data_IF_138343789593
#
_entry.id   IF_138343789593
#
_cell.length_a   1.000
_cell.length_b   1.000
_cell.length_c   1.000
_cell.angle_alpha   90.00
_cell.angle_beta   90.00
_cell.angle_gamma   90.00
#
_symmetry.space_group_name_H-M   'P 1'
#
loop_
_entity.id
_entity.type
_entity.pdbx_description
1 polymer ?
#
# COMPACT_ATOMS: atom_id res chain seq x y z
N UNK A 1 23.01 -3.02 22.43
CA UNK A 1 23.06 -4.30 21.42
C UNK A 1 22.31 -4.37 20.37
N UNK A 2 22.49 -4.93 19.28
CA UNK A 2 21.75 -5.49 18.71
C UNK A 2 21.32 -6.12 19.24
N UNK A 3 19.30 -6.55 18.67
CA UNK A 3 18.85 -7.79 18.94
C UNK A 3 18.02 -8.16 17.92
N UNK A 4 17.65 -9.90 18.11
CA UNK A 4 17.21 -10.74 16.44
C UNK A 4 15.53 -10.57 17.52
N UNK A 5 14.53 -9.88 16.20
CA UNK A 5 12.92 -10.16 16.46
C UNK A 5 12.50 -10.95 15.65
N UNK A 6 11.84 -11.78 15.88
CA UNK A 6 11.10 -12.40 15.07
C UNK A 6 9.51 -11.93 14.80
N UNK A 7 9.39 -11.54 13.60
CA UNK A 7 8.00 -11.82 12.99
C UNK A 7 7.10 -12.43 13.66
N UNK A 8 5.62 -12.18 14.27
CA UNK A 8 4.93 -13.23 14.82
C UNK A 8 3.79 -13.53 13.80
N UNK A 9 3.99 -13.80 12.82
CA UNK A 9 3.00 -14.19 11.60
C UNK A 9 4.14 -15.43 10.54
N UNK A 10 4.80 -14.84 9.91
CA UNK A 10 5.85 -15.41 8.99
C UNK A 10 6.93 -15.76 9.50
N UNK A 11 7.14 -15.89 10.83
CA UNK A 11 8.51 -16.05 11.50
C UNK A 11 10.00 -15.98 11.19
N UNK A 12 10.16 -14.77 10.31
CA UNK A 12 11.41 -14.00 10.07
C UNK A 12 11.85 -13.69 10.67
N UNK A 13 13.29 -13.73 10.66
CA UNK A 13 13.87 -13.11 11.67
C UNK A 13 14.67 -11.29 11.24
N UNK A 14 14.47 -10.41 12.17
CA UNK A 14 14.77 -9.07 11.95
C UNK A 14 16.16 -9.02 12.57
N UNK A 15 17.15 -8.05 12.57
CA UNK A 15 18.53 -7.34 12.95
C UNK A 15 18.07 -6.24 13.19
N UNK A 16 17.19 -5.98 14.85
CA UNK A 16 17.35 -4.29 14.38
C UNK A 16 18.82 -3.73 15.70
N UNK A 17 19.37 -2.97 14.85
CA UNK A 17 20.87 -2.72 15.11
C UNK A 17 21.04 -1.35 16.11
N UNK A 18 20.98 -1.59 16.77
CA UNK A 18 20.81 -0.27 17.72
C UNK A 18 22.07 0.64 18.13
N UNK A 19 23.04 -0.21 17.79
CA UNK A 19 24.50 0.66 17.71
C UNK A 19 24.63 1.23 16.22
N UNK A 20 23.79 0.81 15.36
CA UNK A 20 23.56 1.66 13.59
C UNK A 20 22.72 2.84 14.11
N UNK A 21 21.82 2.96 15.28
CA UNK A 21 20.67 3.55 16.08
C UNK A 21 20.67 4.98 14.58
N UNK A 22 19.48 4.94 13.40
CA UNK A 22 19.31 6.25 12.54
C UNK A 22 17.98 7.09 12.81
N UNK A 23 18.30 8.23 13.18
CA UNK A 23 17.15 9.33 13.29
C UNK A 23 16.71 9.64 11.82
N UNK A 24 15.36 9.73 11.94
CA UNK A 24 15.29 10.77 10.13
C UNK A 24 15.59 11.37 9.28
N UNK A 25 17.16 12.15 10.18
CA UNK A 25 18.16 13.21 9.86
C UNK A 25 19.29 12.32 9.44
N UNK A 26 19.92 11.33 9.64
CA UNK A 26 20.44 10.41 9.42
C UNK A 26 20.56 9.73 8.08
N UNK A 27 19.50 9.19 7.48
CA UNK A 27 19.11 8.94 6.09
C UNK A 27 19.63 10.20 4.89
N UNK A 28 20.34 9.16 4.19
CA UNK A 28 20.68 10.19 2.70
C UNK A 28 19.47 10.59 2.48
N UNK A 29 18.98 11.40 2.46
CA UNK A 29 18.16 11.86 1.31
C UNK A 29 17.98 11.91 -0.25
N UNK A 30 17.75 11.14 -1.19
CA UNK A 30 17.13 11.33 -2.34
C UNK A 30 16.00 12.21 -2.46
N UNK A 31 16.33 13.55 -2.57
CA UNK A 31 15.30 14.28 -2.94
C UNK A 31 14.35 14.01 -4.34
N UNK A 32 13.27 13.78 -4.16
CA UNK A 32 12.14 13.68 -5.47
C UNK A 32 12.32 14.79 -6.19
N UNK A 33 12.87 14.26 -7.28
CA UNK A 33 12.58 15.71 -8.53
C UNK A 33 11.74 15.75 -9.09
N UNK A 34 10.93 16.56 -8.78
CA UNK A 34 9.90 16.63 -10.15
C UNK A 34 10.70 17.37 -11.21
N UNK A 35 10.69 16.48 -12.35
CA UNK A 35 11.36 16.41 -13.48
C UNK A 35 10.68 17.61 -14.55
N UNK A 36 9.45 17.47 -14.05
CA UNK A 36 8.68 18.28 -14.99
C UNK A 36 8.24 17.74 -16.50
N UNK A 37 8.01 18.52 -17.79
CA UNK A 37 7.60 17.87 -19.08
C UNK A 37 5.79 17.34 -19.26
N UNK A 38 5.97 16.64 -20.23
CA UNK A 38 5.29 15.66 -20.63
C UNK A 38 4.65 14.59 -19.81
N UNK A 39 3.76 14.45 -19.38
CA UNK A 39 2.92 13.51 -18.37
C UNK A 39 1.60 12.66 -19.16
N UNK A 40 1.73 11.56 -19.12
CA UNK A 40 0.75 11.14 -19.83
C UNK A 40 -0.70 11.06 -19.13
N UNK A 41 -0.66 11.50 -17.56
CA UNK A 41 -2.06 11.36 -16.53
C UNK A 41 -2.22 12.75 -16.41
N UNK A 42 -1.69 13.64 -16.90
CA UNK A 42 -2.31 15.03 -16.63
C UNK A 42 -3.62 14.97 -17.10
N UNK A 43 -4.25 15.87 -16.78
CA UNK A 43 -5.52 16.48 -17.28
C UNK A 43 -5.68 16.79 -19.25
N UNK A 44 -6.21 16.58 -19.54
CA UNK A 44 -6.37 16.87 -21.21
C UNK A 44 -5.11 16.13 -21.92
N UNK A 45 -4.77 14.96 -21.43
CA UNK A 45 -4.02 13.83 -21.68
C UNK A 45 -4.31 12.66 -21.93
N UNK A 46 -5.84 12.65 -22.08
CA UNK A 46 -6.60 11.30 -21.54
C UNK A 46 -6.29 10.57 -23.38
N UNK A 47 -6.41 10.63 -24.06
CA UNK A 47 -5.77 10.57 -25.27
C UNK A 47 -4.31 9.12 -25.25
N UNK A 48 -3.64 9.56 -24.50
CA UNK A 48 -2.48 9.25 -24.35
C UNK A 48 -2.30 7.88 -23.66
N UNK A 49 -3.29 7.68 -22.88
CA UNK A 49 -3.24 6.21 -22.25
C UNK A 49 -3.76 5.36 -22.86
N UNK A 50 -3.76 4.14 -22.49
CA UNK A 50 -4.87 3.13 -22.88
C UNK A 50 -6.39 3.84 -22.87
N UNK A 51 -7.78 3.39 -23.25
CA UNK A 51 -8.58 3.29 -23.02
C UNK A 51 -8.89 3.16 -21.50
N UNK A 52 -10.23 3.88 -21.03
CA UNK A 52 -10.15 4.30 -19.45
C UNK A 52 -11.46 2.80 -19.28
N UNK A 53 -10.70 2.11 -18.03
CA UNK A 53 -11.60 0.67 -17.70
C UNK A 53 -12.40 1.46 -17.06
N UNK A 54 -12.28 2.67 -16.19
CA UNK A 54 -13.43 3.51 -15.09
C UNK A 54 -12.71 4.59 -14.62
N UNK A 55 -13.93 5.27 -14.71
CA UNK A 55 -13.78 6.98 -13.84
C UNK A 55 -14.39 7.39 -13.30
N UNK A 56 -14.00 8.25 -12.20
CA UNK A 56 -15.05 8.73 -11.24
C UNK A 56 -15.02 10.08 -11.76
N UNK A 57 -16.36 10.83 -11.90
CA UNK A 57 -16.39 11.72 -12.74
C UNK A 57 -17.83 12.12 -11.99
N UNK A 58 -17.47 13.26 -10.70
CA UNK A 58 -18.84 14.30 -10.30
C UNK A 58 -19.30 14.20 -11.32
N UNK A 59 -21.29 13.84 -11.13
CA UNK A 59 -22.11 14.61 -11.85
C UNK A 59 -23.06 15.29 -10.98
N UNK A 60 -22.84 16.62 -10.22
CA UNK A 60 -23.91 17.63 -9.27
C UNK A 60 -25.58 17.93 -9.69
N UNK A 61 -24.83 18.21 -11.50
CA UNK A 61 -26.36 18.16 -12.15
C UNK A 61 -27.44 17.49 -12.92
N UNK A 62 -27.22 15.84 -12.65
CA UNK A 62 -27.73 15.07 -13.12
C UNK A 62 -27.88 15.23 -14.52
N UNK A 63 -26.72 15.59 -15.69
CA UNK A 63 -27.06 15.41 -17.24
C UNK A 63 -26.93 13.74 -17.49
N UNK A 64 -26.20 14.00 -18.83
CA UNK A 64 -26.02 12.33 -19.42
C UNK A 64 -24.45 11.70 -18.80
N UNK A 65 -24.47 10.90 -18.88
CA UNK A 65 -23.21 10.22 -18.45
C UNK A 65 -21.85 10.80 -19.45
N UNK A 66 -20.89 11.54 -18.75
CA UNK A 66 -19.35 11.84 -19.22
C UNK A 66 -19.30 11.17 -19.94
N UNK A 67 -18.43 11.44 -21.57
CA UNK A 67 -18.38 10.40 -22.07
C UNK A 67 -16.98 9.75 -22.25
N UNK A 68 -16.48 8.44 -22.08
CA UNK A 68 -15.31 7.79 -21.77
C UNK A 68 -14.08 8.72 -22.27
N UNK A 69 -13.16 8.17 -21.98
CA UNK A 69 -11.55 9.28 -22.44
C UNK A 69 -11.77 10.43 -22.43
N UNK A 70 -12.68 10.97 -21.69
CA UNK A 70 -12.88 12.69 -21.60
C UNK A 70 -12.14 13.52 -19.93
N UNK A 71 -11.91 14.72 -20.08
CA UNK A 71 -11.87 15.38 -18.81
C UNK A 71 -12.85 15.15 -17.68
N UNK A 72 -12.79 16.02 -16.67
CA UNK A 72 -13.50 15.85 -15.79
C UNK A 72 -13.73 14.39 -14.71
N UNK A 73 -13.04 14.01 -14.87
CA UNK A 73 -12.42 12.55 -14.09
C UNK A 73 -12.10 13.25 -12.59
N UNK A 74 -12.25 12.51 -11.34
CA UNK A 74 -11.26 12.79 -10.37
C UNK A 74 -10.50 11.83 -9.68
N UNK A 75 -10.82 10.08 -10.35
CA UNK A 75 -10.16 9.12 -10.54
C UNK A 75 -10.41 8.36 -11.61
N UNK A 76 -9.14 8.02 -12.10
CA UNK A 76 -9.19 7.14 -13.79
C UNK A 76 -8.38 5.95 -13.55
N UNK A 77 -8.92 4.99 -14.03
CA UNK A 77 -8.33 3.22 -14.32
C UNK A 77 -8.32 3.11 -15.69
N UNK A 78 -6.97 3.23 -16.17
CA UNK A 78 -6.38 2.64 -17.23
C UNK A 78 -5.80 1.42 -17.62
N UNK A 79 -5.83 0.39 -18.69
CA UNK A 79 -4.89 -0.69 -18.55
C UNK A 79 -3.21 -0.69 -18.24
N UNK A 80 -2.22 -1.03 -18.01
CA UNK A 80 -0.94 -0.70 -18.05
C UNK A 80 -0.61 -0.47 -19.15
N UNK A 81 0.38 0.53 -20.01
CA UNK A 81 0.13 0.56 -21.72
C UNK A 81 1.45 -0.48 -21.52
N UNK A 82 2.43 -0.89 -20.46
CA UNK A 82 3.22 -1.99 -20.64
C UNK A 82 3.31 -3.04 -19.82
N UNK A 83 1.96 -4.21 -19.30
CA UNK A 83 1.43 -4.84 -18.68
C UNK A 83 2.76 -5.92 -18.50
N UNK A 84 2.47 -6.49 -17.29
CA UNK A 84 3.55 -7.64 -16.72
C UNK A 84 2.81 -8.76 -17.75
N UNK A 85 1.47 -8.79 -17.54
CA UNK A 85 0.86 -9.84 -17.93
C UNK A 85 -0.66 -9.31 -18.94
N UNK A 86 -0.93 -10.49 -19.77
CA UNK A 86 -1.53 -10.20 -20.89
C UNK A 86 -3.44 -10.70 -20.21
N UNK A 87 -4.50 -10.10 -20.36
CA UNK A 87 -5.91 -10.51 -20.00
C UNK A 87 -6.26 -11.50 -20.54
N UNK A 88 -6.02 -11.53 -21.83
CA UNK A 88 -7.06 -12.08 -23.13
C UNK A 88 -6.61 -13.68 -22.94
N UNK A 89 -6.91 -14.39 -23.25
CA UNK A 89 -6.38 -16.20 -23.66
C UNK A 89 -5.99 -16.91 -22.36
N UNK A 90 -5.52 -18.38 -22.09
CA UNK A 90 -6.23 -19.33 -21.71
C UNK A 90 -4.61 -19.29 -20.78
N UNK A 91 -4.40 -19.96 -19.93
CA UNK A 91 -3.12 -20.13 -18.78
C UNK A 91 -2.49 -21.00 -19.15
N UNK A 92 -3.12 -22.04 -20.36
CA UNK A 92 -2.20 -23.10 -21.27
C UNK A 92 -1.20 -23.98 -20.33
N UNK A 93 -1.87 -24.82 -19.05
CA UNK A 93 -0.59 -25.36 -17.59
C UNK A 93 0.26 -26.17 -18.86
N UNK A 94 0.91 -26.50 -18.59
CA UNK A 94 1.93 -27.43 -18.86
C UNK A 94 3.32 -27.97 -18.32
N UNK A 95 3.85 -29.20 -18.57
CA UNK A 95 4.99 -29.36 -18.18
C UNK A 95 5.99 -29.98 -19.02
N UNK A 96 7.71 -29.31 -18.84
CA UNK A 96 8.39 -29.27 -19.26
C UNK A 96 9.49 -30.42 -18.37
N UNK A 97 9.29 -31.84 -18.32
CA UNK A 97 10.46 -32.62 -17.91
C UNK A 97 9.61 -32.10 -16.13
N UNK A 98 10.50 -31.74 -15.38
CA UNK A 98 10.50 -31.85 -14.03
C UNK A 98 10.22 -29.68 -14.10
N UNK A 99 10.15 -29.08 -14.93
CA UNK A 99 9.48 -28.08 -14.75
C UNK A 99 8.13 -27.53 -15.47
N UNK A 100 7.54 -26.05 -14.39
CA UNK A 100 6.46 -26.22 -15.12
C UNK A 100 6.05 -24.92 -15.94
N UNK A 101 5.28 -24.62 -16.59
CA UNK A 101 4.85 -23.20 -17.02
C UNK A 101 3.88 -23.10 -17.73
N UNK A 102 3.19 -21.82 -17.46
CA UNK A 102 1.86 -21.84 -18.24
C UNK A 102 1.70 -20.52 -18.73
N UNK A 103 1.04 -19.85 -19.52
CA UNK A 103 0.93 -18.36 -20.15
C UNK A 103 0.81 -17.24 -19.42
N UNK A 104 1.76 -16.26 -19.34
CA UNK A 104 1.11 -14.78 -18.68
C UNK A 104 -0.32 -14.05 -18.74
N UNK A 105 -1.08 -15.03 -17.78
CA UNK A 105 -2.59 -14.29 -17.91
C UNK A 105 -2.71 -13.73 -16.73
N UNK A 106 -3.64 -12.42 -16.90
CA UNK A 106 -3.33 -11.52 -16.16
C UNK A 106 -4.27 -9.89 -15.95
N UNK A 107 -4.19 -9.46 -15.19
CA UNK A 107 -4.31 -8.10 -14.98
C UNK A 107 -3.68 -7.29 -14.37
N UNK A 108 -3.20 -5.98 -15.43
CA UNK A 108 -1.97 -5.16 -14.72
C UNK A 108 -2.87 -3.56 -15.04
N UNK A 109 -3.37 -3.18 -14.01
CA UNK A 109 -4.54 -1.64 -14.40
C UNK A 109 -3.06 -0.48 -13.06
N UNK A 110 -3.39 0.92 -13.87
CA UNK A 110 -2.86 1.81 -13.39
C UNK A 110 -4.31 2.97 -12.90
N UNK A 111 -4.22 2.98 -11.33
CA UNK A 111 -5.26 3.96 -10.91
C UNK A 111 -4.48 4.95 -10.91
N UNK A 112 -5.14 6.52 -11.78
CA UNK A 112 -4.44 7.56 -11.42
C UNK A 112 -5.44 8.15 -10.51
N UNK A 113 -4.56 8.72 -8.84
CA UNK A 113 -5.44 8.85 -8.04
C UNK A 113 -6.10 10.55 -7.94
N UNK A 114 -5.61 11.54 -8.93
CA UNK A 114 -5.79 12.77 -8.80
C UNK A 114 -5.33 13.39 -10.50
N UNK A 115 -6.41 14.23 -11.09
CA UNK A 115 -6.20 14.64 -12.03
C UNK A 115 -4.85 16.07 -12.10
N UNK A 116 -4.38 16.31 -10.70
CA UNK A 116 -3.02 17.18 -10.18
C UNK A 116 -2.01 16.52 -10.51
N UNK A 117 -1.16 16.75 -10.88
CA UNK A 117 0.35 16.53 -11.50
C UNK A 117 0.92 16.52 -10.07
N UNK A 118 0.60 17.70 -9.05
CA UNK A 118 1.73 18.22 -7.74
C UNK A 118 0.90 17.40 -6.79
N UNK A 119 0.20 17.35 -6.81
CA UNK A 119 -0.71 16.41 -5.80
C UNK A 119 0.07 14.99 -4.99
N UNK A 120 -0.22 15.09 -4.10
CA UNK A 120 0.24 13.35 -3.11
C UNK A 120 -0.98 13.15 -2.50
N UNK A 121 -0.76 11.78 -2.43
CA UNK A 121 -2.00 11.24 -1.77
C UNK A 121 -2.22 11.59 0.39
N UNK A 122 -1.01 12.17 0.57
CA UNK A 122 -0.98 13.15 1.97
C UNK A 122 -1.68 14.32 1.89
N UNK A 123 -1.68 15.30 1.00
CA UNK A 123 -1.91 16.64 0.46
C UNK A 123 -3.48 16.02 0.01
N UNK A 124 -4.13 15.49 -0.26
CA UNK A 124 -5.78 15.33 -1.02
C UNK A 124 -6.86 15.05 -0.28
N UNK A 125 -7.48 15.56 0.04
CA UNK A 125 -8.82 15.99 1.24
C UNK A 125 -9.01 14.38 1.77
N UNK A 126 -9.80 13.90 2.65
CA UNK A 126 -10.00 12.52 2.93
C UNK A 126 -11.07 12.22 2.30
N UNK A 127 -11.93 12.88 1.23
CA UNK A 127 -13.00 12.21 0.72
C UNK A 127 -12.28 12.32 -0.53
N UNK A 128 -11.48 12.68 -1.01
CA UNK A 128 -10.50 12.14 -2.57
C UNK A 128 -9.73 10.93 -2.21
N UNK A 129 -9.20 10.95 -1.16
CA UNK A 129 -8.34 9.16 -1.12
C UNK A 129 -9.67 8.41 -0.58
N UNK A 130 -10.51 8.67 0.01
CA UNK A 130 -11.94 7.71 -0.14
C UNK A 130 -12.48 6.88 -1.64
N UNK A 131 -12.58 7.85 -2.43
CA UNK A 131 -12.78 7.77 -3.71
C UNK A 131 -12.01 6.44 -4.61
N UNK A 132 -10.29 7.21 -4.32
CA UNK A 132 -9.55 6.60 -4.61
C UNK A 132 -9.67 4.81 -4.02
N UNK A 133 -9.91 4.63 -2.90
CA UNK A 133 -10.16 3.62 -1.82
C UNK A 133 -11.32 2.21 -2.82
N UNK A 134 -12.82 3.19 -2.84
CA UNK A 134 -13.63 2.86 -3.71
C UNK A 134 -13.16 2.46 -4.83
N UNK A 135 -12.31 2.56 -5.18
CA UNK A 135 -11.98 2.60 -6.73
C UNK A 135 -11.11 1.16 -6.89
N UNK A 136 -10.10 1.33 -5.94
CA UNK A 136 -10.03 -0.12 -5.40
C UNK A 136 -10.60 -1.18 -5.40
N UNK A 137 -11.64 -1.24 -4.82
CA UNK A 137 -12.54 -2.01 -4.01
C UNK A 137 -13.71 -2.85 -5.16
N UNK A 138 -13.71 -1.81 -6.59
CA UNK A 138 -14.58 -1.74 -7.72
C UNK A 138 -13.97 -3.00 -8.41
N UNK A 139 -12.26 -2.30 -8.44
CA UNK A 139 -11.58 -2.75 -9.91
C UNK A 139 -11.48 -4.27 -9.02
N UNK A 140 -11.25 -4.65 -7.89
CA UNK A 140 -11.20 -5.83 -7.11
C UNK A 140 -12.24 -6.91 -7.52
N UNK A 141 -13.73 -6.13 -6.79
CA UNK A 141 -14.91 -6.84 -7.27
C UNK A 141 -15.26 -7.41 -8.66
N UNK A 142 -14.36 -6.33 -10.19
CA UNK A 142 -15.18 -6.79 -11.18
C UNK A 142 -13.83 -7.48 -11.92
N UNK A 143 -12.86 -8.01 -11.37
CA UNK A 143 -11.40 -8.67 -11.73
C UNK A 143 -11.82 -10.28 -11.02
N UNK A 144 -12.40 -10.15 -9.56
CA UNK A 144 -12.77 -11.32 -9.19
C UNK A 144 -13.76 -12.17 -10.10
N UNK A 145 -14.82 -11.85 -10.86
CA UNK A 145 -15.65 -12.42 -11.80
C UNK A 145 -14.87 -13.18 -12.48
N UNK A 146 -13.57 -13.27 -12.71
CA UNK A 146 -12.65 -13.81 -13.71
C UNK A 146 -12.38 -14.75 -12.67
N UNK A 147 -12.73 -15.98 -13.38
CA UNK A 147 -11.98 -17.43 -12.42
C UNK A 147 -10.58 -17.78 -12.58
N UNK A 148 -9.87 -17.23 -13.63
CA UNK A 148 -8.42 -17.68 -14.08
C UNK A 148 -7.65 -16.97 -12.64
N UNK A 149 -8.65 -15.85 -12.13
CA UNK A 149 -7.32 -15.26 -11.25
C UNK A 149 -7.39 -15.67 -9.57
N UNK A 150 -6.70 -15.96 -9.17
CA UNK A 150 -6.73 -16.37 -7.67
C UNK A 150 -6.24 -15.13 -6.74
N UNK A 151 -5.53 -14.36 -7.08
CA UNK A 151 -5.34 -13.02 -5.82
C UNK A 151 -4.99 -11.75 -6.67
N UNK A 152 -5.59 -10.77 -5.92
CA UNK A 152 -5.18 -9.28 -6.49
C UNK A 152 -4.38 -8.61 -5.58
N UNK A 153 -3.48 -7.98 -6.21
CA UNK A 153 -2.05 -7.32 -5.41
C UNK A 153 -2.64 -5.79 -5.88
N UNK A 154 -3.17 -4.70 -4.70
CA UNK A 154 -2.79 -3.36 -5.00
C UNK A 154 -1.48 -2.85 -4.18
N UNK A 155 -0.97 -1.99 -4.98
CA UNK A 155 0.54 -1.37 -4.76
C UNK A 155 0.49 -0.13 -5.00
N UNK A 156 1.13 0.97 -4.35
CA UNK A 156 1.64 2.27 -5.04
C UNK A 156 3.41 2.09 -4.60
N UNK A 157 3.72 2.84 -5.62
CA UNK A 157 5.60 3.29 -5.88
C UNK A 157 5.26 4.47 -6.09
N UNK A 158 5.62 5.25 -4.66
CA UNK A 158 5.96 6.91 -4.94
C UNK A 158 7.49 7.42 -5.04
N UNK A 159 8.05 7.91 -5.69
CA UNK A 159 9.43 8.07 -5.71
C UNK A 159 10.67 7.22 -6.80
N UNK A 160 11.60 7.30 -7.55
CA UNK A 160 12.18 7.29 -8.24
C UNK A 160 12.91 5.87 -7.31
N UNK A 161 13.58 6.03 -6.18
CA UNK A 161 13.97 4.95 -5.11
C UNK A 161 13.16 3.80 -5.00
N UNK A 162 11.49 3.93 -4.74
CA UNK A 162 10.81 2.86 -4.62
C UNK A 162 9.83 2.01 -5.97
N UNK A 163 10.81 2.75 -7.15
CA UNK A 163 10.16 2.22 -8.43
C UNK A 163 9.12 2.84 -9.41
N UNK A 164 8.87 3.93 -8.58
CA UNK A 164 8.03 4.88 -9.38
C UNK A 164 8.72 5.32 -10.89
N UNK A 165 7.71 4.76 -11.89
CA UNK A 165 8.63 5.56 -13.01
C UNK A 165 7.97 7.16 -13.71
N UNK A 166 7.19 7.24 -13.48
CA UNK A 166 5.81 8.68 -13.16
C UNK A 166 5.88 9.27 -12.05
N UNK A 167 5.83 10.13 -11.94
CA UNK A 167 6.09 11.68 -10.67
C UNK A 167 4.75 11.55 -10.09
N UNK A 168 3.68 11.54 -11.49
CA UNK A 168 2.16 11.77 -11.20
C UNK A 168 1.54 11.06 -10.09
N UNK A 169 1.10 10.91 -9.52
CA UNK A 169 0.70 10.13 -8.05
C UNK A 169 -0.41 8.93 -8.78
N UNK A 170 -0.41 7.81 -8.60
CA UNK A 170 -0.68 6.51 -8.55
C UNK A 170 -0.34 5.31 -8.41
N UNK A 171 -1.37 4.60 -8.04
CA UNK A 171 -1.73 3.19 -7.67
C UNK A 171 -1.52 1.89 -9.00
N UNK A 172 -1.10 1.03 -8.75
CA UNK A 172 -1.05 -0.28 -9.79
C UNK A 172 -2.06 -1.33 -8.71
N UNK A 173 -2.80 -1.95 -9.85
CA UNK A 173 -3.47 -3.15 -9.40
C UNK A 173 -3.17 -4.48 -10.45
N UNK A 174 -2.33 -5.55 -9.77
CA UNK A 174 -2.06 -6.28 -10.70
C UNK A 174 -3.19 -7.71 -10.29
N UNK A 175 -3.98 -8.54 -11.12
CA UNK A 175 -4.16 -9.59 -10.62
C UNK A 175 -3.70 -11.17 -11.20
N UNK A 176 -3.35 -12.11 -10.58
CA UNK A 176 -2.58 -13.23 -10.76
C UNK A 176 -3.50 -14.68 -10.89
N UNK A 177 -2.89 -15.34 -11.70
CA UNK A 177 -3.76 -16.85 -11.74
C UNK A 177 -3.21 -17.45 -10.76
N UNK A 178 -2.46 -17.45 -9.76
CA UNK A 178 -1.41 -17.64 -8.67
C UNK A 178 -1.63 -16.95 -7.77
N UNK A 179 -1.37 -17.87 -6.31
CA UNK A 179 -0.56 -17.07 -5.43
C UNK A 179 0.63 -17.04 -4.82
N UNK A 180 0.95 -15.49 -5.01
CA UNK A 180 1.89 -15.37 -4.69
C UNK A 180 2.85 -15.86 -3.25
N UNK A 181 3.95 -16.05 -3.67
CA UNK A 181 4.94 -16.72 -2.38
C UNK A 181 4.54 -16.42 -0.89
N UNK A 182 5.04 -14.92 -1.18
CA UNK A 182 4.59 -14.27 0.43
C UNK A 182 4.02 -13.71 1.09
N UNK A 183 2.58 -13.71 0.03
CA UNK A 183 1.15 -14.13 0.71
C UNK A 183 0.73 -15.57 0.92
N UNK A 184 1.47 -16.66 0.43
CA UNK A 184 1.05 -18.00 0.91
C UNK A 184 2.27 -18.08 2.56
N UNK A 185 3.12 -17.87 2.63
CA UNK A 185 3.26 -17.80 3.88
C UNK A 185 3.12 -17.10 5.04
N UNK A 186 2.42 -15.84 4.48
CA UNK A 186 2.26 -14.86 5.44
C UNK A 186 0.37 -15.43 5.90
N UNK A 187 -0.43 -16.00 5.06
CA UNK A 187 -1.68 -16.81 5.26
C UNK A 187 -1.19 -18.08 6.04
N UNK A 188 -0.31 -18.76 5.71
CA UNK A 188 -0.23 -20.15 6.21
C UNK A 188 0.55 -20.01 7.36
N UNK A 189 1.37 -18.64 7.81
CA UNK A 189 1.38 -18.51 9.36
C UNK A 189 0.50 -17.65 9.95
N UNK A 190 -0.66 -17.20 9.69
CA UNK A 190 -2.14 -16.86 10.02
C UNK A 190 -2.95 -17.99 10.40
N UNK A 191 -2.97 -18.59 9.66
CA UNK A 191 -3.44 -20.13 9.92
C UNK A 191 -2.90 -21.14 10.70
N UNK A 192 -1.70 -21.26 10.92
CA UNK A 192 -0.35 -21.85 12.13
C UNK A 192 -0.86 -21.59 13.70
N UNK A 193 -0.87 -19.82 13.52
CA UNK A 193 -1.16 -19.53 14.87
C UNK A 193 -2.81 -19.45 15.22
N UNK A 194 -3.57 -19.88 14.30
CA UNK A 194 -4.90 -19.79 14.73
C UNK A 194 -5.62 -21.20 15.09
N UNK A 195 -4.84 -22.33 14.15
CA UNK A 195 -4.55 -23.84 14.49
C UNK A 195 -4.03 -23.73 16.47
N UNK A 196 -3.40 -23.12 16.43
CA UNK A 196 -3.07 -23.18 18.33
C UNK A 196 -3.68 -22.18 19.01
N UNK A 197 -3.63 -21.47 18.87
CA UNK A 197 -4.64 -20.69 19.74
C UNK A 197 -5.79 -20.01 19.22
N UNK A 198 -6.68 -20.82 18.12
CA UNK A 198 -7.85 -20.06 18.38
C UNK A 198 -8.34 -18.71 18.32
N UNK A 199 -7.57 -17.99 17.71
CA UNK A 199 -7.55 -16.38 17.49
C UNK A 199 -7.27 -16.27 15.96
N UNK A 200 -7.28 -14.88 15.33
CA UNK A 200 -5.98 -14.48 14.59
C UNK A 200 -5.46 -13.82 15.03
N UNK A 201 -4.42 -13.47 14.62
CA UNK A 201 -2.82 -13.23 15.26
C UNK A 201 -2.80 -11.74 15.09
N UNK A 202 -3.29 -11.14 13.60
CA UNK A 202 -3.54 -10.09 13.62
C UNK A 202 -4.45 -9.27 15.02
N UNK A 203 -5.60 -9.70 15.33
CA UNK A 203 -6.77 -9.26 16.32
C UNK A 203 -5.58 -9.18 17.50
N UNK A 204 -4.56 -10.27 17.90
CA UNK A 204 -4.09 -10.57 19.12
C UNK A 204 -2.57 -9.06 18.99
N UNK A 205 -2.42 -9.24 17.89
CA UNK A 205 -1.55 -7.72 17.37
C UNK A 205 -1.65 -6.71 18.27
N UNK A 206 -3.10 -6.49 17.34
CA UNK A 206 -4.14 -5.09 17.55
C UNK A 206 -4.23 -4.80 19.16
N UNK A 207 -5.02 -6.10 19.36
CA UNK A 207 -4.92 -5.74 21.26
C UNK A 207 -3.71 -5.49 21.88
N UNK A 208 -2.51 -6.41 21.40
CA UNK A 208 -1.42 -6.03 22.23
C UNK A 208 -0.61 -4.71 22.17
N UNK A 209 -0.86 -4.63 21.13
CA UNK A 209 -0.07 -3.13 20.40
C UNK A 209 -1.18 -1.78 21.46
N UNK A 210 -2.84 -2.05 21.49
CA UNK A 210 -3.24 -1.01 21.58
C UNK A 210 -2.73 -0.86 23.23
N UNK A 211 -3.29 -1.96 24.13
CA UNK A 211 -2.95 -1.96 25.93
C UNK A 211 -1.49 -1.43 25.69
N UNK A 212 -0.28 -1.84 25.18
CA UNK A 212 1.11 -1.22 25.33
C UNK A 212 1.17 0.16 25.09
N UNK A 213 0.66 0.29 23.79
CA UNK A 213 0.81 1.84 23.28
C UNK A 213 2.12 1.80 22.45
N UNK A 214 3.27 1.09 23.07
CA UNK A 214 4.75 1.75 22.68
C UNK A 214 4.50 1.99 21.25
N UNK A 215 4.41 0.66 20.41
CA UNK A 215 4.71 0.87 19.02
C UNK A 215 3.40 1.94 18.02
N UNK A 216 2.77 2.39 18.80
CA UNK A 216 1.32 3.16 18.06
C UNK A 216 1.77 4.27 17.49
N UNK A 217 1.28 4.57 16.31
CA UNK A 217 1.69 5.67 15.59
C UNK A 217 0.32 6.38 15.32
N UNK A 218 -0.43 6.15 15.22
CA UNK A 218 -1.99 6.44 15.05
C UNK A 218 -2.94 5.46 15.27
N UNK A 219 -4.00 6.11 16.19
CA UNK A 219 -5.50 5.41 16.12
C UNK A 219 -6.48 6.52 16.10
N UNK A 220 -7.65 6.07 15.12
CA UNK A 220 -9.00 6.76 14.68
C UNK A 220 -10.12 5.39 15.40
N UNK A 221 -11.63 5.46 15.20
CA UNK A 221 -12.28 4.87 15.31
C UNK A 221 -12.32 3.41 14.95
N UNK A 222 -11.90 2.73 13.33
CA UNK A 222 -11.94 2.12 12.57
C UNK A 222 -10.27 1.24 12.69
N UNK A 223 -9.05 1.98 12.64
CA UNK A 223 -7.98 1.75 12.73
C UNK A 223 -6.98 1.63 13.68
N UNK A 224 -6.22 1.08 14.01
CA UNK A 224 -4.73 1.13 14.45
C UNK A 224 -3.58 1.19 13.49
N UNK A 225 -3.04 2.19 13.52
CA UNK A 225 -1.64 2.05 12.80
C UNK A 225 -0.10 1.88 13.83
N UNK A 226 0.04 1.03 13.26
CA UNK A 226 0.98 0.71 14.06
C UNK A 226 2.86 0.79 13.70
N UNK A 227 3.72 0.66 14.14
CA UNK A 227 5.21 0.23 13.54
C UNK A 227 5.23 -1.20 14.14
N UNK A 228 5.42 -2.56 13.21
CA UNK A 228 5.24 -3.91 13.23
C UNK A 228 6.59 -4.12 14.78
N UNK A 229 6.37 -5.59 15.22
CA UNK A 229 7.19 -5.37 15.99
C UNK A 229 8.67 -6.12 15.72
N UNK A 230 8.46 -6.43 14.14
CA UNK A 230 10.12 -6.64 13.68
C UNK A 230 9.83 -6.36 12.14
N UNK A 231 10.39 -5.21 12.36
CA UNK A 231 9.97 -4.38 10.84
C UNK A 231 11.35 -4.70 9.84
N UNK A 232 10.95 -4.92 8.68
CA UNK A 232 11.85 -5.13 7.58
C UNK A 232 13.02 -3.92 7.35
N UNK A 233 11.79 -2.63 7.13
CA UNK A 233 12.40 -1.01 6.74
C UNK A 233 12.37 -0.44 8.30
N UNK A 234 13.49 0.44 8.10
CA UNK A 234 13.24 1.84 8.76
C UNK A 234 12.03 2.43 8.79
N UNK A 235 11.20 2.39 9.86
CA UNK A 235 9.78 3.54 9.74
C UNK A 235 8.72 2.56 8.71
N UNK A 236 8.61 1.44 8.26
CA UNK A 236 8.06 0.48 8.36
C UNK A 236 6.71 0.20 9.46
N UNK A 237 5.44 0.79 8.50
CA UNK A 237 4.18 0.64 9.21
C UNK A 237 3.37 0.29 8.87
N UNK A 238 2.17 -0.46 9.15
CA UNK A 238 0.88 -1.10 9.10
C UNK A 238 -0.38 -0.06 9.72
N UNK A 239 -1.21 -0.60 8.71
CA UNK A 239 -2.42 -0.14 9.05
C UNK A 239 -3.77 -1.13 9.21
N UNK A 240 -4.00 -1.12 10.24
CA UNK A 240 -4.84 -2.35 10.33
C UNK A 240 -6.39 -2.55 11.05
N UNK A 241 -6.95 -2.59 10.45
CA UNK A 241 -8.90 -2.75 10.64
C UNK A 241 -9.11 -3.00 12.03
N UNK A 242 -9.09 -2.35 13.12
CA UNK A 242 -10.00 -3.16 14.03
C UNK A 242 -10.62 -3.78 14.42
N UNK A 243 -11.71 -3.72 13.38
CA UNK A 243 -12.80 -5.02 13.70
C UNK A 243 -11.63 -5.99 12.33
N UNK A 244 -11.94 -7.17 12.99
CA UNK A 244 -11.69 -8.61 12.07
C UNK A 244 -12.35 -8.64 10.55
N UNK A 245 -11.65 -8.40 9.52
CA UNK A 245 -12.08 -8.60 8.23
C UNK A 245 -11.09 -8.74 7.34
N UNK A 246 -11.32 -10.33 6.51
CA UNK A 246 -10.28 -10.78 5.96
C UNK A 246 -9.80 -10.57 4.33
N UNK A 247 -11.06 -9.73 3.80
CA UNK A 247 -10.59 -9.15 2.37
C UNK A 247 -11.45 -7.48 2.45
N UNK A 248 -10.39 -7.17 1.72
CA UNK A 248 -10.19 -5.26 1.64
C UNK A 248 -12.11 -5.48 0.76
N UNK A 249 -12.24 -6.15 0.03
CA UNK A 249 -13.15 -5.01 -0.87
C UNK A 249 -14.56 -5.30 -0.10
N UNK A 250 -14.56 -6.67 0.97
CA UNK A 250 -15.86 -6.16 2.05
C UNK A 250 -16.16 -5.25 3.07
N UNK A 251 -15.21 -4.21 3.03
CA UNK A 251 -15.21 -2.84 3.87
C UNK A 251 -16.13 -2.15 3.33
N UNK A 252 -16.89 -1.89 4.59
CA UNK A 252 -18.24 -0.77 4.49
C UNK A 252 -17.85 0.51 3.67
N UNK A 253 -18.73 1.28 4.08
CA UNK A 253 -18.19 2.83 3.87
C UNK A 253 -17.72 3.69 4.62
N UNK A 254 -18.40 3.61 5.99
CA UNK A 254 -17.27 3.95 7.39
C UNK A 254 -15.99 3.35 7.27
N UNK A 255 -15.49 2.30 7.56
CA UNK A 255 -14.32 1.53 7.01
C UNK A 255 -13.72 2.67 6.36
N UNK A 256 -14.02 2.86 4.80
CA UNK A 256 -13.12 3.58 4.00
C UNK A 256 -13.33 4.66 4.06
N UNK A 257 -14.20 6.29 4.66
CA UNK A 257 -13.98 7.08 5.92
C UNK A 257 -12.60 6.50 6.66
N UNK A 258 -12.82 5.84 7.04
CA UNK A 258 -12.07 6.35 8.23
C UNK A 258 -10.89 5.63 7.71
N UNK A 259 -10.83 4.53 6.91
CA UNK A 259 -8.59 4.42 6.42
C UNK A 259 -8.15 5.54 5.61
N UNK A 260 -9.21 6.21 4.93
CA UNK A 260 -8.50 7.75 4.01
C UNK A 260 -8.30 8.56 5.74
N UNK A 261 -8.98 8.82 6.51
CA UNK A 261 -8.22 9.82 7.53
C UNK A 261 -6.76 9.20 8.12
N UNK A 262 -6.70 7.68 8.53
CA UNK A 262 -5.77 6.55 8.86
C UNK A 262 -4.80 7.31 7.83
N UNK A 263 -4.69 6.88 6.59
CA UNK A 263 -3.91 6.62 5.06
C UNK A 263 -3.84 8.74 5.42
N UNK A 264 -4.20 9.45 5.75
CA UNK A 264 -3.72 10.69 5.53
C UNK A 264 -2.98 10.77 7.33
N UNK A 265 -3.31 10.94 7.65
CA UNK A 265 -2.85 11.33 9.00
C UNK A 265 -0.62 10.30 8.95
N UNK A 266 -0.85 9.12 8.13
CA UNK A 266 0.01 8.40 8.65
C UNK A 266 1.17 9.16 6.78
N UNK A 267 0.26 9.26 5.90
CA UNK A 267 1.67 9.45 4.97
C UNK A 267 2.03 11.43 5.32
N UNK A 268 1.11 12.31 6.17
CA UNK A 268 1.26 13.77 6.37
C UNK A 268 2.44 13.21 7.12
N UNK A 269 2.65 12.53 8.49
CA UNK A 269 3.62 12.08 9.37
C UNK A 269 4.77 11.68 8.82
N UNK A 270 4.04 10.81 7.73
CA UNK A 270 5.81 10.12 7.30
C UNK A 270 6.59 11.80 6.33
N UNK A 271 5.72 12.61 5.39
CA UNK A 271 6.13 13.16 4.45
C UNK A 271 7.14 14.37 5.84
N UNK A 272 6.76 14.67 7.05
CA UNK A 272 6.98 16.12 7.87
C UNK A 272 8.21 14.89 8.36
N UNK A 273 8.54 14.06 9.06
CA UNK A 273 9.07 13.22 9.52
C UNK A 273 10.77 12.81 8.74
N UNK A 274 10.55 12.14 7.48
CA UNK A 274 11.21 11.90 6.53
C UNK A 274 11.17 13.12 5.14
N UNK A 275 10.85 13.65 4.70
CA UNK A 275 11.63 14.73 4.16
C UNK A 275 11.16 14.30 2.92
N UNK A 276 9.54 13.81 2.88
CA UNK A 276 8.70 13.45 1.74
C UNK A 276 9.62 11.83 0.81
N UNK A 277 9.54 11.06 1.48
CA UNK A 277 10.68 9.26 0.89
C UNK A 277 10.41 8.75 -0.06
N UNK A 278 10.95 8.49 -0.73
CA UNK A 278 10.49 7.45 -1.56
C UNK A 278 9.80 5.95 -0.72
N UNK A 279 7.98 5.60 -0.92
CA UNK A 279 7.94 4.62 -0.60
C UNK A 279 7.14 3.50 -1.02
N UNK A 280 6.71 2.09 -0.57
CA UNK A 280 6.31 1.34 -1.62
C UNK A 280 4.92 1.43 -0.25
N UNK A 281 3.88 1.32 -1.28
CA UNK A 281 2.62 0.83 -0.31
C UNK A 281 1.39 -0.51 -0.31
N UNK A 282 1.33 -1.63 0.21
CA UNK A 282 0.77 -2.38 -0.56
C UNK A 282 -0.53 -2.84 0.38
N UNK A 283 -1.27 -3.06 -0.26
CA UNK A 283 -2.82 -3.80 0.34
C UNK A 283 -2.73 -5.26 0.08
N UNK A 284 -2.66 -5.85 1.62
CA UNK A 284 -3.08 -7.16 1.61
C UNK A 284 -4.05 -7.29 1.98
N UNK A 285 -4.61 -8.70 0.88
CA UNK A 285 -5.80 -9.04 1.15
C UNK A 285 -6.76 -10.44 0.81
N UNK A 286 -7.48 -10.98 1.46
CA UNK A 286 -7.80 -12.40 1.06
C UNK A 286 -7.46 -12.98 0.12
N UNK A 287 -7.35 -14.22 -0.28
CA UNK A 287 -7.86 -14.57 -2.06
C UNK A 287 -8.83 -14.43 -2.26
N UNK A 288 -9.60 -13.89 -3.67
CA UNK A 288 -10.53 -13.57 -4.03
C UNK A 288 -11.37 -14.84 -3.93
N UNK A 289 -10.96 -16.02 -4.60
CA UNK A 289 -11.31 -16.88 -5.08
C UNK A 289 -11.98 -18.46 -3.98
N UNK A 290 -11.44 -18.05 -2.81
CA UNK A 290 -10.99 -19.34 -1.80
C UNK A 290 -10.97 -18.07 -0.77
N UNK A 291 -11.78 -17.23 -0.35
CA UNK A 291 -11.45 -16.26 0.76
C UNK A 291 -11.52 -16.90 2.68
N UNK A 292 -10.48 -16.71 2.72
CA UNK A 292 -10.00 -17.08 4.10
C UNK A 292 -10.81 -16.24 5.45
N UNK A 293 -11.49 -16.52 5.98
CA UNK A 293 -12.59 -15.60 7.04
C UNK A 293 -11.86 -15.41 8.53
N UNK A 294 -11.62 -16.64 8.60
CA UNK A 294 -11.17 -16.69 10.51
C UNK A 294 -9.84 -16.36 10.84
N UNK A 295 -8.87 -16.78 10.05
CA UNK A 295 -7.25 -16.61 10.50
C UNK A 295 -6.64 -15.15 9.68
N UNK A 296 -7.23 -15.11 8.28
CA UNK A 296 -6.48 -13.76 7.88
C UNK A 296 -7.00 -12.49 8.34
N UNK A 297 -6.47 -11.47 8.13
CA UNK A 297 -6.97 -10.36 8.36
C UNK A 297 -6.36 -8.71 7.43
N UNK A 298 -7.32 -8.62 6.27
CA UNK A 298 -6.32 -7.66 5.48
C UNK A 298 -6.00 -6.25 6.01
N UNK A 299 -4.80 -5.75 5.18
CA UNK A 299 -4.47 -4.31 6.09
C UNK A 299 -3.33 -3.78 5.37
N UNK A 300 -2.50 -3.14 5.27
CA UNK A 300 -1.92 -2.07 4.92
C UNK A 300 -0.66 -2.11 5.23
N UNK A 301 0.73 -2.34 4.39
CA UNK A 301 2.01 -1.72 4.86
C UNK A 301 2.40 -0.85 4.11
N UNK A 302 2.54 0.13 4.58
CA UNK A 302 4.07 1.25 4.59
C UNK A 302 5.23 0.82 3.97
N UNK A 303 6.02 1.02 3.47
CA UNK A 303 7.63 0.63 3.13
C UNK A 303 8.47 1.83 2.95
N UNK A 304 8.81 3.28 4.15
CA UNK A 304 9.64 4.20 3.11
C UNK A 304 11.17 3.29 2.68
N UNK A 305 11.51 3.90 1.56
CA UNK A 305 12.71 3.81 0.71
C UNK A 305 13.88 4.05 1.46
N UNK A 306 14.44 4.21 2.86
CA UNK A 306 15.43 4.77 3.54
C UNK A 306 16.79 3.99 3.49
N UNK A 307 16.77 2.69 3.32
CA UNK A 307 18.11 1.68 3.08
C UNK A 307 17.46 0.70 2.33
N UNK A 308 19.12 0.74 1.45
CA UNK A 308 18.70 -0.53 0.45
C UNK A 308 19.00 -2.41 0.91
N UNK A 309 18.00 -3.04 -0.05
CA UNK A 309 18.47 -4.13 0.86
C UNK A 309 19.69 -4.77 -0.12
N UNK A 310 20.33 -5.62 0.49
CA UNK A 310 22.05 -5.94 -0.61
C UNK A 310 21.82 -7.58 0.07
N UNK A 311 22.93 -8.12 -0.45
CA UNK A 311 23.51 -9.53 -0.65
C UNK A 311 23.01 -10.50 0.74
N UNK A 312 23.25 -10.03 1.95
CA UNK A 312 22.78 -10.15 2.97
C UNK A 312 21.30 -10.50 2.85
N UNK A 313 20.70 -9.73 3.07
CA UNK A 313 18.94 -9.54 3.03
C UNK A 313 17.94 -10.58 1.57
N UNK A 314 19.04 -10.56 0.82
CA UNK A 314 19.05 -11.62 -0.35
C UNK A 314 19.22 -13.39 -0.28
N UNK A 315 20.22 -12.84 0.05
CA UNK A 315 20.98 -14.59 0.52
C UNK A 315 20.30 -15.13 1.66
N UNK A 316 19.44 -14.31 2.94
CA UNK A 316 19.38 -15.48 3.85
C UNK A 316 18.23 -14.69 4.06
N UNK A 317 17.32 -13.89 3.67
CA UNK A 317 15.85 -13.44 4.09
C UNK A 317 16.12 -12.45 5.23
N UNK A 318 16.91 -12.47 6.04
CA UNK A 318 17.18 -11.78 7.37
C UNK A 318 17.29 -10.16 6.98
N UNK A 319 16.70 -9.32 7.40
CA UNK A 319 16.98 -7.86 7.42
C UNK A 319 17.70 -6.75 8.42
N UNK A 320 18.59 -6.37 7.92
CA UNK A 320 18.77 -4.83 9.38
C UNK A 320 18.29 -4.07 9.05
N UNK A 321 18.02 -3.64 10.01
CA UNK A 321 17.24 -2.33 10.50
C UNK A 321 17.72 -1.43 11.58
N UNK A 322 18.23 -0.85 11.25
CA UNK A 322 18.73 0.58 12.14
C UNK A 322 18.00 1.17 12.76
N UNK A 323 16.51 1.10 12.89
CA UNK A 323 15.87 1.95 13.86
C UNK A 323 14.43 1.16 14.12
N UNK A 324 14.96 0.87 15.68
CA UNK A 324 14.11 0.19 16.45
C UNK A 324 12.61 0.26 16.25
N UNK A 325 11.32 -0.23 16.14
CA UNK A 325 10.12 0.49 15.79
C UNK A 325 9.56 0.89 16.81
N UNK A 326 9.94 1.21 18.17
CA UNK A 326 9.32 2.14 19.43
C UNK A 326 10.03 3.39 18.82
N UNK A 327 11.24 3.74 18.77
CA UNK A 327 11.71 4.94 18.16
C UNK A 327 10.78 5.50 16.86
N UNK A 328 10.65 4.63 15.70
CA UNK A 328 10.12 5.23 14.71
C UNK A 328 8.97 5.61 15.22
N UNK A 329 7.94 4.55 15.73
CA UNK A 329 6.81 4.98 16.06
C UNK A 329 6.49 6.50 16.78
N UNK A 330 7.39 6.68 17.94
CA UNK A 330 7.47 7.83 18.61
C UNK A 330 7.93 9.12 17.62
N UNK A 331 9.02 8.80 16.69
CA UNK A 331 9.08 9.88 15.67
C UNK A 331 7.81 10.17 15.15
N UNK A 332 7.07 9.17 14.19
CA UNK A 332 5.84 9.76 13.57
C UNK A 332 4.64 9.66 14.69
N UNK A 333 4.88 9.15 15.45
CA UNK A 333 3.53 9.82 16.50
C UNK A 333 3.61 11.77 17.55
N UNK A 334 4.79 12.14 17.20
CA UNK A 334 5.01 13.23 18.01
C UNK A 334 5.20 14.33 17.00
N UNK A 335 5.05 14.14 15.48
CA UNK A 335 4.84 14.77 14.41
C UNK A 335 3.30 15.25 14.07
N UNK A 336 3.37 16.73 14.26
CA UNK A 336 2.16 17.40 13.94
C UNK A 336 0.90 16.95 12.54
N UNK A 337 0.09 16.71 12.51
CA UNK A 337 -1.15 16.60 11.79
C UNK A 337 -1.49 18.17 11.26
N UNK A 338 -1.48 18.85 11.48
CA UNK A 338 -1.85 20.48 11.71
C UNK A 338 -1.24 21.00 10.65
N UNK A 339 -2.28 21.26 8.92
CA UNK A 339 -1.86 22.10 8.01
C UNK A 339 -0.88 23.37 8.15
N UNK A 340 0.20 23.40 8.65
CA UNK A 340 1.09 24.69 8.77
C UNK A 340 0.65 25.77 7.51
N UNK A 341 -0.63 26.56 7.72
CA UNK A 341 -0.25 27.54 7.40
C UNK A 341 0.97 28.58 7.47
N UNK A 342 1.81 28.56 6.97
CA UNK A 342 3.09 29.53 6.99
C UNK A 342 2.04 30.96 6.61
N UNK A 343 2.06 31.47 8.07
CA UNK A 343 1.66 32.82 7.98
C UNK A 343 2.85 33.60 7.16
N UNK A 344 2.87 34.34 5.95
CA UNK A 344 3.63 34.62 4.92
C UNK A 344 3.93 36.35 5.84
N UNK A 345 5.17 36.28 6.83
CA UNK A 345 5.16 37.43 7.08
C UNK A 345 5.38 38.27 6.12
N UNK A 346 4.98 39.53 5.91
CA UNK A 346 4.94 40.89 5.68
C UNK A 346 5.90 41.11 5.52
N UNK A 347 6.96 41.82 4.29
CA UNK A 347 8.24 42.24 4.82
C UNK A 347 7.89 43.81 5.01
N UNK A 348 8.78 44.39 6.24
CA UNK A 348 8.55 45.48 6.81
C UNK A 348 9.36 46.53 6.39
#
# INVERSE_FOLDING_TARGET
MPELRKDPIVGRWVIISTDRAKRPTDFVREAVRIKGGFCPFCYGNESKTPPEIQAYRPNPNGGPPPQRDSPGWTVRVVPNKFPALGIEGNLNRQAEGMFDRMNGIGAHEVIIETPDHNASLANLPPKRIEDVLWTFRDRILDLKKDRRFKYILIFKNHGEAAGASLEHVHSQLIALPILPIYVSEEIEGAKQYYIYKERCVFCDIIRQETESGIRVVAENEGFLTIAPYAPRFPFETWILPKQHESAFENSSSRTFENLAKALKVLLTRAERVLDNPPYNLVIHSSPIQDPINDHYHWHIEFMPKLTKTAGFEWGTGFYINPTPPEEAAKFLREASVEDGTRAMGSPA
#
